data_IF_032322010225
#
_entry.id   IF_032322010225
#
_cell.length_a   1.000
_cell.length_b   1.000
_cell.length_c   1.000
_cell.angle_alpha   90.00
_cell.angle_beta   90.00
_cell.angle_gamma   90.00
#
_symmetry.space_group_name_H-M   'P 1'
#
loop_
_entity.id
_entity.type
_entity.pdbx_description
1 polymer ?
#
# COMPACT_ATOMS: atom_id res chain seq x y z
N UNK A 1 21.13 5.05 4.25
CA UNK A 1 19.61 5.86 3.43
C UNK A 1 19.47 5.70 2.19
N UNK A 2 18.62 4.76 1.37
CA UNK A 2 18.17 5.20 0.10
C UNK A 2 16.87 5.34 0.00
N UNK A 3 17.30 6.41 -1.05
CA UNK A 3 16.43 7.64 -1.55
C UNK A 3 14.73 7.04 -1.41
N UNK A 4 13.88 6.97 -0.66
CA UNK A 4 12.61 6.45 -0.74
C UNK A 4 11.93 7.41 -1.55
N UNK A 5 11.26 7.33 -2.56
CA UNK A 5 10.34 8.12 -3.39
C UNK A 5 9.11 8.09 -2.38
N UNK A 6 8.20 9.34 -1.91
CA UNK A 6 6.94 9.08 -0.90
C UNK A 6 5.96 9.87 -1.85
N UNK A 7 5.48 8.93 -2.29
CA UNK A 7 4.05 9.65 -2.61
C UNK A 7 2.62 9.67 -1.55
N UNK A 8 1.91 10.71 -1.79
CA UNK A 8 0.91 10.92 -1.00
C UNK A 8 -0.42 10.92 -1.49
N UNK A 9 -1.08 10.46 -0.70
CA UNK A 9 -2.86 10.41 -1.35
C UNK A 9 -3.48 11.43 -0.14
N UNK A 10 -4.68 11.65 -0.44
CA UNK A 10 -5.23 12.14 0.14
C UNK A 10 -6.81 11.81 0.78
N UNK A 11 -7.04 11.63 1.61
CA UNK A 11 -8.35 11.09 2.42
C UNK A 11 -9.95 11.58 1.66
N UNK A 12 -9.72 11.04 0.12
CA UNK A 12 -10.52 11.24 -0.56
C UNK A 12 -10.88 9.84 -1.37
N UNK A 13 -12.07 9.95 -1.66
CA UNK A 13 -12.98 8.48 -2.41
C UNK A 13 -11.52 9.08 -4.40
N UNK A 14 -11.29 7.75 -4.49
CA UNK A 14 -9.87 8.18 -5.35
C UNK A 14 -8.77 7.87 -4.96
N UNK A 15 -8.29 7.87 -4.13
CA UNK A 15 -7.09 7.77 -3.12
C UNK A 15 -5.96 6.77 -4.08
N UNK A 16 -6.48 5.82 -4.30
CA UNK A 16 -5.63 5.08 -5.31
C UNK A 16 -5.57 5.47 -7.10
N UNK A 17 -6.23 6.76 -7.19
CA UNK A 17 -5.97 7.05 -8.78
C UNK A 17 -4.64 8.33 -8.31
N UNK A 18 -4.69 8.87 -7.32
CA UNK A 18 -3.58 10.09 -7.13
C UNK A 18 -2.06 9.16 -6.89
N UNK A 19 -2.01 7.81 -6.21
CA UNK A 19 -1.12 6.72 -6.29
C UNK A 19 -0.65 6.23 -7.42
N UNK A 20 -1.50 6.02 -8.39
CA UNK A 20 -1.71 5.66 -9.81
C UNK A 20 -0.95 6.95 -10.64
N UNK A 21 -1.77 7.67 -10.57
CA UNK A 21 -0.97 8.88 -11.10
C UNK A 21 0.50 9.34 -11.11
N UNK A 22 0.60 9.30 -9.57
CA UNK A 22 2.40 9.11 -9.13
C UNK A 22 3.16 8.12 -9.39
N UNK A 23 2.52 6.84 -9.79
CA UNK A 23 3.33 5.68 -10.34
C UNK A 23 3.76 5.95 -11.64
N UNK A 24 2.73 6.59 -12.49
CA UNK A 24 3.07 6.79 -14.19
C UNK A 24 4.03 7.38 -14.18
N UNK A 25 4.60 8.19 -13.60
CA UNK A 25 6.03 9.08 -14.01
C UNK A 25 6.91 8.26 -13.64
N UNK A 26 6.96 6.92 -13.12
CA UNK A 26 7.93 5.90 -12.82
C UNK A 26 7.94 5.10 -14.16
N UNK A 27 8.89 5.32 -14.91
CA UNK A 27 9.16 4.22 -16.65
C UNK A 27 10.46 3.33 -16.01
N UNK A 28 10.70 3.00 -17.45
CA UNK A 28 11.84 1.82 -17.02
C UNK A 28 12.77 2.54 -17.26
N UNK A 29 13.17 3.77 -17.69
CA UNK A 29 14.47 4.05 -17.58
C UNK A 29 14.88 4.89 -15.72
N UNK A 30 13.84 4.64 -14.84
CA UNK A 30 14.21 5.22 -13.41
C UNK A 30 14.77 3.22 -12.81
N UNK A 31 15.94 2.53 -13.26
CA UNK A 31 16.50 1.58 -12.90
C UNK A 31 17.38 1.52 -11.63
N UNK A 32 17.70 3.26 -11.52
CA UNK A 32 18.63 3.22 -10.02
C UNK A 32 17.08 3.24 -8.69
N UNK A 33 16.02 3.38 -8.88
CA UNK A 33 14.80 2.97 -7.87
C UNK A 33 14.69 1.80 -7.78
N UNK A 34 14.92 2.09 -6.31
CA UNK A 34 15.08 0.86 -5.33
C UNK A 34 13.60 0.64 -4.23
N UNK A 35 13.32 1.92 -4.18
CA UNK A 35 12.00 2.19 -2.57
C UNK A 35 11.33 2.89 -3.32
N UNK A 36 9.99 2.85 -3.04
CA UNK A 36 8.45 3.34 -3.61
C UNK A 36 7.85 3.66 -2.51
N UNK A 37 7.46 4.72 -1.45
CA UNK A 37 6.55 4.42 -0.43
C UNK A 37 5.56 5.25 -1.02
N UNK A 38 4.07 4.62 -1.01
CA UNK A 38 3.40 5.26 -1.29
C UNK A 38 2.08 5.08 -0.09
N UNK A 39 1.88 6.37 0.62
CA UNK A 39 1.32 6.49 1.80
C UNK A 39 -0.07 6.74 1.77
N UNK A 40 -1.08 5.97 2.02
CA UNK A 40 -2.35 5.59 2.62
C UNK A 40 -3.07 6.68 3.19
N UNK A 41 -4.05 6.44 3.05
CA UNK A 41 -5.20 7.61 4.47
C UNK A 41 -5.30 6.62 5.65
N UNK A 42 -5.23 7.11 6.62
CA UNK A 42 -5.27 6.35 8.20
C UNK A 42 -6.99 7.03 8.22
N UNK A 43 -7.43 6.73 7.86
CA UNK A 43 -9.16 6.14 7.97
C UNK A 43 -9.48 5.86 9.55
N UNK A 44 -9.85 6.22 10.56
CA UNK A 44 -10.92 5.79 11.47
C UNK A 44 -11.77 5.29 10.88
N UNK A 45 -12.96 4.02 11.11
CA UNK A 45 -13.72 4.03 10.91
C UNK A 45 -14.61 5.19 11.90
N UNK A 46 -14.83 6.27 11.99
CA UNK A 46 -15.84 6.96 13.12
C UNK A 46 -16.87 6.25 13.26
N UNK A 47 -17.48 6.25 14.70
CA UNK A 47 -18.33 5.34 15.20
C UNK A 47 -19.53 5.67 14.39
N UNK A 48 -20.20 5.06 13.21
CA UNK A 48 -21.62 5.56 13.29
C UNK A 48 -21.70 5.91 11.46
N UNK A 49 -20.53 5.77 10.51
CA UNK A 49 -20.20 6.44 9.42
C UNK A 49 -20.08 4.70 8.89
N UNK A 50 -21.39 4.82 8.02
CA UNK A 50 -21.80 3.86 7.17
C UNK A 50 -21.02 3.76 5.94
N UNK A 51 -19.74 4.40 5.35
CA UNK A 51 -19.08 4.74 4.51
C UNK A 51 -18.91 3.35 3.87
N UNK A 52 -18.24 3.03 2.83
CA UNK A 52 -17.57 1.73 1.99
C UNK A 52 -16.07 2.09 2.87
N UNK A 53 -15.69 1.05 3.75
CA UNK A 53 -14.33 0.90 4.10
C UNK A 53 -13.49 1.51 2.76
N UNK A 54 -12.72 2.28 2.65
CA UNK A 54 -11.83 2.96 1.72
C UNK A 54 -10.87 2.51 0.71
N UNK A 55 -10.35 1.31 2.09
CA UNK A 55 -9.41 0.53 1.33
C UNK A 55 -9.71 -1.10 0.64
N UNK A 56 -11.11 -1.53 0.47
CA UNK A 56 -11.53 -2.40 0.16
C UNK A 56 -11.96 -1.96 -1.63
N UNK A 57 -11.81 -0.67 -2.28
CA UNK A 57 -11.45 -0.39 -3.29
C UNK A 57 -9.76 0.77 -3.61
N UNK A 58 -9.44 0.08 -3.62
CA UNK A 58 -7.55 0.69 -3.88
C UNK A 58 -8.02 1.14 -5.28
N UNK A 59 -9.24 1.36 -6.49
CA UNK A 59 -8.67 1.23 -7.60
C UNK A 59 -8.15 0.84 -8.35
N UNK A 60 -8.96 0.87 -10.22
CA UNK A 60 -8.34 0.17 -11.22
C UNK A 60 -7.05 0.71 -11.52
N UNK A 61 -6.83 1.65 -11.78
CA UNK A 61 -5.75 2.55 -12.07
C UNK A 61 -4.57 1.95 -11.21
N UNK A 62 -4.71 1.68 -9.74
CA UNK A 62 -3.47 1.60 -9.06
C UNK A 62 -3.00 -0.09 -9.01
N UNK A 63 -3.67 -0.65 -9.12
CA UNK A 63 -3.40 -1.67 -9.50
C UNK A 63 -2.61 -1.90 -11.14
N UNK A 64 -2.80 -1.42 -11.91
CA UNK A 64 -2.93 -1.32 -13.51
C UNK A 64 -1.32 -1.19 -13.16
N UNK A 65 -1.04 0.44 -12.58
CA UNK A 65 0.30 0.93 -12.42
C UNK A 65 0.90 0.14 -11.81
N UNK A 66 0.83 -0.44 -10.34
CA UNK A 66 1.59 -1.43 -9.77
C UNK A 66 2.45 -2.34 -10.67
N UNK A 67 1.32 -3.07 -11.61
CA UNK A 67 2.16 -4.47 -12.22
C UNK A 67 2.99 -3.50 -13.33
N UNK A 68 2.52 -2.61 -13.95
CA UNK A 68 3.65 -2.04 -14.95
C UNK A 68 4.97 -2.09 -14.44
N UNK A 69 5.00 -0.88 -12.83
CA UNK A 69 6.03 -0.60 -12.59
C UNK A 69 6.92 -1.66 -12.04
N UNK A 70 6.21 -2.70 -11.48
CA UNK A 70 7.03 -4.19 -10.91
C UNK A 70 7.21 -4.85 -12.33
N UNK A 71 6.61 -5.40 -12.83
CA UNK A 71 7.05 -5.84 -14.16
C UNK A 71 8.24 -4.86 -14.95
N UNK A 72 8.38 -3.75 -14.98
CA UNK A 72 9.53 -2.64 -15.51
C UNK A 72 10.54 -2.66 -15.02
N UNK A 73 10.92 -2.92 -13.56
CA UNK A 73 11.61 -2.69 -12.50
C UNK A 73 11.75 -3.52 -11.35
N UNK A 74 12.67 -4.45 -12.38
CA UNK A 74 12.83 -6.12 -11.14
C UNK A 74 13.47 -5.36 -9.77
N UNK A 75 14.11 -5.21 -9.74
CA UNK A 75 14.80 -4.35 -7.85
C UNK A 75 14.01 -3.63 -7.41
N UNK A 76 13.00 -3.09 -7.72
CA UNK A 76 11.90 -2.11 -7.25
C UNK A 76 10.92 -2.79 -6.15
N UNK A 77 11.32 -1.94 -4.80
CA UNK A 77 10.31 -2.76 -3.78
C UNK A 77 9.39 -1.24 -3.66
N UNK A 78 7.80 -1.98 -3.71
CA UNK A 78 7.02 -0.60 -3.58
C UNK A 78 6.21 -0.85 -1.92
N UNK A 79 6.09 -0.08 -1.22
CA UNK A 79 5.58 0.01 0.17
C UNK A 79 4.52 0.73 0.54
N UNK A 80 3.41 0.16 1.35
CA UNK A 80 2.24 0.75 1.52
C UNK A 80 2.10 1.39 2.62
N UNK A 81 1.98 2.66 3.05
CA UNK A 81 2.51 2.94 4.51
C UNK A 81 1.41 3.97 4.92
N UNK A 82 1.21 3.71 6.34
CA UNK A 82 -0.34 4.23 7.06
C UNK A 82 0.57 4.62 8.11
N UNK A 83 0.27 5.88 8.23
CA UNK A 83 0.87 6.86 9.18
C UNK A 83 -0.41 7.10 10.60
N UNK A 84 0.20 6.98 11.52
CA UNK A 84 -0.34 7.89 12.77
C UNK A 84 -1.51 6.33 13.04
N UNK A 85 -1.39 5.11 12.52
CA UNK A 85 -2.11 4.14 13.12
C UNK A 85 -2.14 4.14 14.89
N UNK A 86 -3.84 3.72 15.09
CA UNK A 86 -3.64 3.57 16.47
C UNK A 86 -3.48 2.84 17.17
N UNK A 87 -3.37 1.20 16.39
CA UNK A 87 -2.76 -0.03 17.46
C UNK A 87 -2.31 -0.48 16.30
N UNK A 88 -1.90 -1.83 16.65
CA UNK A 88 -1.52 -2.63 15.16
C UNK A 88 -2.05 -3.33 14.77
N UNK A 89 -3.25 -3.64 15.43
CA UNK A 89 -4.58 -4.36 15.20
C UNK A 89 -5.26 -3.71 14.08
N UNK A 90 -5.93 -2.30 13.93
CA UNK A 90 -5.57 -1.42 13.54
C UNK A 90 -5.19 -1.38 11.62
N UNK A 91 -3.83 -1.37 12.36
CA UNK A 91 -2.81 -1.22 10.79
C UNK A 91 -2.97 -2.77 9.86
N UNK A 92 -3.02 -3.71 11.03
CA UNK A 92 -3.27 -5.22 10.33
C UNK A 92 -4.55 -5.39 9.70
N UNK A 93 -5.65 -5.00 9.96
CA UNK A 93 -7.04 -4.48 9.47
C UNK A 93 -7.01 -4.03 8.07
N UNK A 94 -6.10 -3.13 8.19
CA UNK A 94 -6.11 -2.44 6.26
C UNK A 94 -5.06 -3.12 5.77
N UNK A 95 -4.35 -3.90 5.94
CA UNK A 95 -3.38 -4.86 5.53
C UNK A 95 -4.19 -5.62 4.89
N UNK A 96 -4.94 -6.15 5.83
CA UNK A 96 -5.77 -7.33 5.34
C UNK A 96 -6.44 -7.31 4.18
N UNK A 97 -7.46 -5.97 4.66
CA UNK A 97 -8.38 -5.25 3.64
C UNK A 97 -7.68 -4.92 2.12
N UNK A 98 -6.46 -4.63 2.16
CA UNK A 98 -5.73 -3.99 1.08
C UNK A 98 -5.33 -5.43 0.11
N UNK A 99 -4.80 -6.13 1.03
CA UNK A 99 -4.86 -7.99 0.26
C UNK A 99 -5.68 -8.61 -0.43
N UNK A 100 -6.77 -8.70 0.55
CA UNK A 100 -8.28 -9.06 -0.26
C UNK A 100 -8.49 -7.99 -1.94
N UNK A 101 -8.33 -7.06 -1.67
CA UNK A 101 -9.02 -6.41 -2.43
C UNK A 101 -7.83 -6.72 -3.75
N UNK A 102 -6.46 -6.63 -3.15
CA UNK A 102 -5.22 -7.31 -4.81
C UNK A 102 -5.53 -8.33 -4.65
N UNK A 103 -5.62 -8.63 -4.30
CA UNK A 103 -5.76 -10.62 -4.38
C UNK A 103 -7.55 -11.02 -5.34
N UNK A 104 -8.21 -10.60 -5.04
CA UNK A 104 -9.58 -10.41 -5.85
C UNK A 104 -9.14 -9.72 -7.54
N UNK A 105 -8.52 -8.61 -7.65
CA UNK A 105 -9.08 -7.57 -8.74
C UNK A 105 -7.84 -7.84 -9.29
N UNK A 106 -6.59 -7.97 -8.91
CA UNK A 106 -5.02 -7.41 -9.43
C UNK A 106 -4.19 -9.28 -9.11
N UNK A 107 -5.05 -10.81 -9.49
CA UNK A 107 -4.26 -12.06 -9.11
C UNK A 107 -2.84 -11.89 -9.64
N UNK A 108 -2.31 -11.04 -10.48
CA UNK A 108 -0.73 -10.78 -10.95
C UNK A 108 -0.11 -9.95 -10.02
N UNK A 109 -0.49 -9.45 -9.01
CA UNK A 109 0.31 -8.55 -8.19
C UNK A 109 1.00 -9.58 -7.46
N UNK A 110 0.75 -10.92 -7.86
CA UNK A 110 0.81 -12.40 -6.69
C UNK A 110 2.34 -12.91 -6.51
N UNK A 111 2.27 -12.53 -8.49
CA UNK A 111 4.26 -12.44 -8.38
C UNK A 111 5.36 -11.88 -8.15
N UNK A 112 4.69 -10.77 -7.81
CA UNK A 112 5.58 -9.84 -6.84
C UNK A 112 5.41 -10.01 -5.34
N UNK A 113 4.96 -10.06 -4.95
CA UNK A 113 4.25 -10.27 -3.54
C UNK A 113 5.58 -9.77 -2.16
N UNK A 114 6.78 -10.34 -2.90
CA UNK A 114 7.82 -9.92 -1.74
C UNK A 114 8.67 -8.54 -2.20
N UNK A 115 8.27 -8.02 -3.09
CA UNK A 115 8.61 -6.80 -3.69
C UNK A 115 7.54 -5.76 -3.15
N UNK A 116 6.22 -6.07 -2.79
CA UNK A 116 5.15 -5.15 -2.10
C UNK A 116 5.05 -5.88 -0.65
N UNK A 117 5.66 -4.43 -0.02
CA UNK A 117 5.53 -4.12 1.52
C UNK A 117 4.24 -3.49 1.88
N UNK A 118 3.99 -4.11 3.80
CA UNK A 118 3.24 -2.89 3.92
C UNK A 118 4.01 -2.34 5.35
N UNK A 119 3.50 -0.95 5.31
CA UNK A 119 4.55 -0.38 6.74
C UNK A 119 3.25 0.53 7.19
N UNK A 120 4.02 0.59 8.82
CA UNK A 120 2.72 1.84 9.63
C UNK A 120 3.91 1.96 10.79
N UNK A 121 3.19 2.94 11.28
CA UNK A 121 3.42 3.67 12.18
C UNK A 121 2.59 3.84 13.56
N UNK A 122 2.66 4.31 14.71
CA UNK A 122 1.61 4.19 15.78
C UNK A 122 1.93 5.39 16.99
N UNK A 123 0.56 6.02 16.73
CA UNK A 123 0.21 7.22 17.74
C UNK A 123 -0.08 6.94 18.87
N UNK A 124 -0.42 7.75 20.34
CA UNK A 124 1.01 8.79 20.40
C UNK A 124 2.22 8.06 21.06
N UNK A 125 3.37 7.68 20.53
CA UNK A 125 4.50 7.43 21.23
C UNK A 125 5.09 6.42 20.33
N UNK A 126 5.22 6.02 18.98
CA UNK A 126 6.23 5.40 18.71
C UNK A 126 6.81 6.23 17.56
N UNK A 127 7.53 7.00 19.01
CA UNK A 127 9.24 7.17 18.03
C UNK A 127 10.06 5.74 18.08
N UNK A 128 10.19 5.79 16.18
CA UNK A 128 11.41 4.79 15.96
C UNK A 128 10.32 3.10 15.82
N UNK A 129 9.80 2.83 16.21
CA UNK A 129 8.99 1.26 15.21
C UNK A 129 8.48 1.71 14.48
N UNK A 130 8.80 1.77 13.09
CA UNK A 130 8.38 0.77 11.50
C UNK A 130 7.99 -0.57 11.75
N UNK A 131 6.57 -0.59 11.38
CA UNK A 131 6.64 -1.89 11.23
C UNK A 131 7.08 -2.41 9.69
N UNK A 132 7.43 -3.45 9.36
CA UNK A 132 7.02 -3.48 7.91
C UNK A 132 7.37 -5.14 7.78
N UNK A 133 6.29 -5.35 7.04
CA UNK A 133 5.58 -7.04 6.78
C UNK A 133 5.36 -6.94 4.96
N UNK A 134 5.57 -8.49 4.47
CA UNK A 134 4.64 -8.32 2.86
C UNK A 134 3.20 -8.10 3.04
N UNK A 135 3.05 -7.36 1.96
CA UNK A 135 1.68 -6.71 1.99
C UNK A 135 0.60 -7.90 1.56
N UNK A 136 1.47 -9.07 0.62
CA UNK A 136 0.43 -10.05 0.37
C UNK A 136 1.13 -10.96 0.95
N UNK A 137 0.51 -11.94 1.49
CA UNK A 137 0.71 -13.28 2.21
C UNK A 137 -0.09 -14.51 1.31
N UNK A 138 0.64 -15.53 1.16
CA UNK A 138 -0.16 -16.99 0.88
C UNK A 138 -0.79 -17.56 2.36
N UNK A 139 -0.31 -16.91 3.38
CA UNK A 139 -1.40 -17.75 4.66
C UNK A 139 -2.59 -17.52 5.24
N UNK A 140 -3.34 -16.76 4.14
CA UNK A 140 -4.60 -15.90 4.67
C UNK A 140 -5.52 -17.36 4.18
N UNK A 141 -5.76 -18.16 4.57
CA UNK A 141 -6.02 -19.61 3.99
C UNK A 141 -6.35 -20.59 5.39
N UNK A 142 -6.80 -19.73 6.31
CA UNK A 142 -7.46 -20.89 7.78
C UNK A 142 -7.30 -19.47 8.68
N UNK A 143 -8.17 -18.82 8.98
CA UNK A 143 -8.84 -18.84 10.94
C UNK A 143 -10.02 -18.44 10.45
#
# INVERSE_FOLDING_TARGET
MEVATLFCATYRPGWGDQLAAALAGIGAGHTSLKHVALRIPSIHPAPGHTLPNPWDDPGESLGRELSRVLDGLPNLTVAFHQWNSFSSLTANSVRCTLERAFQQRFPGLYAHRERLRFTWDLWPGGKDEVWDVALLDERNDAQ
#
